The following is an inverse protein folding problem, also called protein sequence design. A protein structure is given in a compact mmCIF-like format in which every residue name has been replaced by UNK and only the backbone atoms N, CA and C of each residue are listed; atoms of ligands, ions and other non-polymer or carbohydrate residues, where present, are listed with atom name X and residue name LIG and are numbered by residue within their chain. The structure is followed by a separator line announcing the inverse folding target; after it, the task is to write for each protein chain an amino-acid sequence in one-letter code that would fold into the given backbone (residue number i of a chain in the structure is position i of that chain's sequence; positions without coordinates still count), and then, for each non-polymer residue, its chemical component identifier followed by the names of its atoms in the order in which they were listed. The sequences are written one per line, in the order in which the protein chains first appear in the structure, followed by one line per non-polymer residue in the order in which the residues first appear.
data_IF_891910627875
#
_entry.id   IF_891910627875
#
_cell.length_a   1.000
_cell.length_b   1.000
_cell.length_c   1.000
_cell.angle_alpha   90.00
_cell.angle_beta   90.00
_cell.angle_gamma   90.00
#
_symmetry.space_group_name_H-M   'P 1'
#
loop_
_entity.id
_entity.type
_entity.pdbx_description
1 polymer ?
#
# COMPACT_ATOMS: atom_id res chain seq x y z
N UNK A 1 -12.81 9.90 10.21
CA UNK A 1 -11.88 8.86 10.11
C UNK A 1 -11.65 8.78 8.62
N UNK A 2 -10.00 8.72 7.59
CA UNK A 2 -10.62 8.58 6.66
C UNK A 2 -11.12 9.84 5.70
N UNK A 3 -11.22 11.05 6.06
CA UNK A 3 -11.68 11.97 5.64
C UNK A 3 -11.22 12.79 4.31
N UNK A 4 -10.27 11.95 3.45
CA UNK A 4 -9.53 11.96 2.47
C UNK A 4 -10.63 11.45 1.22
N UNK A 5 -11.85 10.40 1.47
CA UNK A 5 -12.58 10.16 0.64
C UNK A 5 -13.75 10.71 0.72
N UNK A 6 -13.73 11.99 1.16
CA UNK A 6 -14.90 13.12 0.73
C UNK A 6 -14.56 13.69 -0.30
N UNK A 7 -15.04 14.72 -1.20
CA UNK A 7 -14.64 15.01 -2.37
C UNK A 7 -15.50 16.27 -2.53
N UNK A 8 -14.81 17.41 -2.81
CA UNK A 8 -15.99 18.52 -3.01
C UNK A 8 -16.07 18.21 -4.36
N UNK A 9 -16.44 17.48 -4.93
CA UNK A 9 -16.96 16.93 -6.59
C UNK A 9 -18.57 16.55 -5.77
N UNK A 10 -19.60 17.78 -6.55
CA UNK A 10 -20.87 17.17 -6.26
C UNK A 10 -21.65 15.94 -6.61
N UNK A 11 -20.75 15.34 -7.84
CA UNK A 11 -21.36 14.11 -7.57
C UNK A 11 -21.21 12.75 -6.17
N UNK A 12 -20.10 12.91 -5.50
CA UNK A 12 -20.24 12.73 -4.24
C UNK A 12 -20.85 12.47 -3.09
N UNK A 13 -21.47 11.36 -2.95
CA UNK A 13 -22.58 11.24 -2.00
C UNK A 13 -22.59 11.96 -0.62
N UNK A 14 -20.82 11.79 -0.73
CA UNK A 14 -20.43 11.84 0.92
C UNK A 14 -20.31 13.17 1.07
N UNK A 15 -19.38 13.57 0.04
CA UNK A 15 -19.45 15.27 0.11
C UNK A 15 -20.69 15.94 0.15
N UNK A 16 -21.59 15.61 -0.87
CA UNK A 16 -23.04 16.55 -0.38
C UNK A 16 -23.46 16.12 1.58
N UNK A 17 -23.65 15.21 1.26
CA UNK A 17 -23.48 15.16 3.20
C UNK A 17 -23.04 15.74 4.11
N UNK A 18 -21.84 15.81 3.81
CA UNK A 18 -20.81 17.03 4.57
C UNK A 18 -21.18 18.55 4.47
N UNK A 19 -21.26 18.47 3.43
CA UNK A 19 -22.57 20.05 2.89
C UNK A 19 -23.10 20.50 3.70
N UNK A 20 -24.39 19.55 3.77
CA UNK A 20 -25.49 19.82 4.39
C UNK A 20 -25.22 19.93 5.99
N UNK A 21 -24.37 19.01 6.67
CA UNK A 21 -24.25 19.30 8.24
C UNK A 21 -23.42 20.24 8.35
N UNK A 22 -22.75 20.75 7.66
CA UNK A 22 -21.63 22.12 7.55
C UNK A 22 -22.68 23.85 7.69
N UNK A 23 -23.83 23.33 6.63
CA UNK A 23 -24.89 24.15 7.01
C UNK A 23 -25.76 24.33 7.97
N UNK A 24 -25.43 23.18 9.18
CA UNK A 24 -26.75 23.23 9.90
C UNK A 24 -25.86 24.05 11.29
N UNK A 25 -26.51 24.21 12.50
CA UNK A 25 -26.28 25.42 13.30
C UNK A 25 -26.06 24.11 14.23
N UNK A 26 -25.40 24.32 15.52
CA UNK A 26 -24.84 23.88 16.24
C UNK A 26 -24.40 21.90 15.89
N UNK A 27 -23.97 22.08 14.62
CA UNK A 27 -23.06 20.84 14.68
C UNK A 27 -21.37 21.42 14.54
N UNK A 28 -21.33 20.00 15.30
CA UNK A 28 -19.72 20.41 15.73
C UNK A 28 -18.97 18.84 14.28
N UNK A 29 -17.83 19.12 13.52
CA UNK A 29 -17.17 18.00 12.88
C UNK A 29 -15.44 18.06 13.48
N UNK A 30 -15.51 16.89 13.38
CA UNK A 30 -14.03 16.26 13.45
C UNK A 30 -13.79 15.66 12.18
N UNK A 31 -13.08 16.10 11.27
CA UNK A 31 -12.27 15.12 10.43
C UNK A 31 -10.96 14.87 10.73
N UNK A 32 -10.41 13.73 10.65
CA UNK A 32 -8.80 13.09 10.78
C UNK A 32 -8.99 12.64 9.43
N UNK A 33 -7.92 12.08 8.82
CA UNK A 33 -6.88 12.07 7.61
C UNK A 33 -5.69 11.36 7.98
N UNK A 34 -5.19 10.67 8.00
CA UNK A 34 -3.17 10.61 7.74
C UNK A 34 -2.95 11.19 6.52
N UNK A 35 -3.54 11.22 5.09
CA UNK A 35 -3.08 12.14 3.95
C UNK A 35 -4.58 13.35 3.64
N UNK A 36 -3.85 14.26 3.34
CA UNK A 36 -4.87 15.38 2.86
C UNK A 36 -4.86 15.46 1.92
N UNK A 37 -4.24 14.81 0.68
CA UNK A 37 -4.15 14.55 -0.75
C UNK A 37 -4.81 13.75 -0.86
N UNK A 38 -5.30 13.30 -1.92
CA UNK A 38 -5.97 12.36 -2.80
C UNK A 38 -4.76 12.12 -4.17
N UNK A 39 -4.76 10.83 -4.37
CA UNK A 39 -4.00 10.31 -5.51
C UNK A 39 -4.38 11.02 -6.66
N UNK A 40 -5.63 11.63 -6.68
CA UNK A 40 -6.39 12.07 -8.32
C UNK A 40 -6.28 13.55 -8.50
N UNK A 41 -5.43 14.10 -7.56
CA UNK A 41 -5.46 15.45 -7.63
C UNK A 41 -7.08 16.46 -7.37
N UNK A 42 -7.63 15.60 -6.59
CA UNK A 42 -9.01 16.50 -6.52
C UNK A 42 -8.83 16.87 -4.96
N UNK A 43 -9.98 18.38 -4.96
CA UNK A 43 -9.70 18.56 -3.63
C UNK A 43 -10.64 18.26 -2.51
N UNK A 44 -9.92 17.53 -1.49
CA UNK A 44 -11.27 17.00 -0.37
C UNK A 44 -12.26 17.81 -0.19
N UNK A 45 -12.10 19.61 0.27
CA UNK A 45 -12.71 20.03 0.48
C UNK A 45 -12.65 21.22 -0.53
N UNK A 46 -14.09 22.70 -1.09
CA UNK A 46 -13.78 23.67 -1.69
C UNK A 46 -12.57 24.44 -0.50
N UNK A 47 -12.29 25.65 -0.95
CA UNK A 47 -11.89 26.94 -0.45
C UNK A 47 -12.51 27.25 0.88
N UNK A 48 -14.01 27.74 0.23
CA UNK A 48 -14.76 27.92 1.27
C UNK A 48 -15.38 27.53 2.67
N UNK A 49 -14.91 25.90 2.05
CA UNK A 49 -15.46 24.95 3.15
C UNK A 49 -14.20 24.57 4.12
N UNK A 50 -13.03 24.55 3.28
CA UNK A 50 -11.81 24.54 4.08
C UNK A 50 -11.38 25.90 5.00
N UNK A 51 -11.79 26.73 4.57
CA UNK A 51 -11.81 27.69 5.56
C UNK A 51 -12.92 27.85 7.12
N UNK A 52 -13.79 26.79 6.91
CA UNK A 52 -14.33 27.08 8.17
C UNK A 52 -14.20 25.58 9.02
N UNK A 53 -12.89 25.43 8.53
CA UNK A 53 -12.05 24.32 9.79
C UNK A 53 -10.75 25.10 10.41
N UNK A 54 -10.77 24.67 11.42
CA UNK A 54 -9.48 24.77 12.26
C UNK A 54 -8.71 23.70 12.01
N UNK A 55 -7.19 23.59 11.14
CA UNK A 55 -6.66 22.77 10.72
C UNK A 55 -5.50 22.51 11.87
N UNK A 56 -5.48 21.30 12.13
CA UNK A 56 -3.94 21.09 13.10
C UNK A 56 -3.58 19.68 12.57
N UNK A 57 -2.41 19.76 12.20
CA UNK A 57 -1.62 18.94 11.21
C UNK A 57 -0.17 18.97 12.38
N UNK A 58 -0.09 17.09 12.47
CA UNK A 58 0.83 16.66 12.98
C UNK A 58 1.85 15.49 11.93
N UNK A 59 2.42 16.14 11.49
CA UNK A 59 3.59 16.04 10.09
C UNK A 59 4.24 14.72 10.51
N UNK A 60 4.48 13.61 9.62
CA UNK A 60 4.90 12.48 9.58
C UNK A 60 6.52 12.74 9.91
N UNK A 61 7.06 13.73 9.59
CA UNK A 61 8.58 14.23 9.94
C UNK A 61 8.71 14.31 11.38
N UNK A 62 7.30 15.00 12.04
CA UNK A 62 7.13 15.33 13.82
C UNK A 62 7.28 14.08 14.50
N UNK A 63 6.37 13.10 13.77
CA UNK A 63 6.01 11.59 14.41
C UNK A 63 7.35 10.80 14.19
N UNK A 64 8.10 10.92 13.28
CA UNK A 64 9.75 10.51 12.90
C UNK A 64 10.43 10.66 14.06
N UNK A 65 10.53 11.77 14.37
CA UNK A 65 11.71 12.32 15.29
C UNK A 65 11.05 12.54 17.17
N UNK A 66 9.45 12.22 16.95
CA UNK A 66 9.35 11.99 18.46
C UNK A 66 8.93 10.26 18.76
N UNK A 67 9.22 9.93 18.20
CA UNK A 67 9.14 8.11 18.27
C UNK A 67 10.65 7.48 19.00
N UNK A 68 10.57 7.26 19.95
CA UNK A 68 11.88 6.29 20.90
C UNK A 68 12.30 5.03 20.21
N UNK A 69 10.75 4.83 19.84
CA UNK A 69 11.03 3.04 19.15
C UNK A 69 10.83 2.70 18.05
N UNK A 70 10.97 3.89 17.38
CA UNK A 70 11.04 3.40 15.66
C UNK A 70 12.51 3.22 15.40
N UNK A 71 12.63 1.93 14.42
CA UNK A 71 14.39 2.07 13.89
C UNK A 71 14.15 2.39 12.74
N UNK A 72 15.76 2.98 12.39
CA UNK A 72 15.60 3.36 11.23
C UNK A 72 15.72 3.17 10.02
N UNK A 73 14.64 4.67 9.38
CA UNK A 73 13.91 4.25 8.30
C UNK A 73 14.73 5.15 7.33
N UNK A 74 15.00 4.89 6.23
CA UNK A 74 15.79 4.92 4.79
C UNK A 74 14.47 4.80 3.52
N UNK A 75 14.79 6.11 3.20
CA UNK A 75 13.79 6.63 2.63
C UNK A 75 14.37 6.85 0.81
N UNK A 76 14.36 5.54 -0.02
CA UNK A 76 15.02 5.57 -1.64
C UNK A 76 13.78 5.95 -2.59
N UNK A 77 14.07 7.00 -3.29
CA UNK A 77 13.29 6.83 -4.11
C UNK A 77 13.60 6.68 -5.97
N UNK A 78 13.06 6.48 -6.68
CA UNK A 78 14.25 5.89 -8.34
C UNK A 78 12.83 6.03 -8.87
N UNK A 79 12.69 6.65 -10.33
CA UNK A 79 12.56 6.69 -11.36
C UNK A 79 12.27 5.37 -12.23
N UNK A 80 10.87 5.26 -13.17
CA UNK A 80 11.13 3.76 -13.83
C UNK A 80 10.79 4.22 -14.99
N UNK A 81 10.78 3.86 -16.05
CA UNK A 81 10.34 3.89 -17.25
C UNK A 81 9.93 2.63 -18.44
N UNK A 82 8.72 2.25 -18.30
CA UNK A 82 8.40 0.81 -18.92
C UNK A 82 7.63 0.13 -17.89
N UNK A 83 7.50 -1.00 -18.09
CA UNK A 83 6.85 -1.94 -16.69
C UNK A 83 7.90 -1.82 -15.32
N UNK A 84 6.78 -1.73 -14.06
CA UNK A 84 7.61 -1.05 -13.17
C UNK A 84 8.49 -2.19 -12.34
N UNK A 85 7.91 -3.73 -12.19
CA UNK A 85 8.00 -4.98 -12.04
C UNK A 85 9.97 -5.31 -12.61
N UNK A 86 9.95 -5.17 -13.85
CA UNK A 86 11.49 -5.21 -14.58
C UNK A 86 12.48 -3.79 -13.74
N UNK A 87 12.11 -2.78 -13.25
CA UNK A 87 12.92 -1.65 -12.93
C UNK A 87 13.17 -1.96 -10.82
N UNK A 88 11.89 -2.49 -10.77
CA UNK A 88 11.99 -2.93 -8.56
C UNK A 88 12.97 -3.73 -8.85
N UNK A 89 12.67 -4.85 -9.66
CA UNK A 89 13.92 -5.89 -9.33
C UNK A 89 15.29 -5.63 -9.60
N UNK A 90 16.06 -4.78 -10.13
CA UNK A 90 17.22 -3.88 -9.83
C UNK A 90 17.89 -3.57 -8.74
N UNK A 91 16.91 -3.28 -7.66
CA UNK A 91 16.68 -2.13 -6.47
C UNK A 91 16.50 -3.48 -5.54
N UNK A 92 15.75 -4.38 -5.84
CA UNK A 92 15.82 -5.14 -5.08
C UNK A 92 16.49 -6.23 -4.30
N UNK A 93 17.13 -5.94 -3.00
CA UNK A 93 17.56 -6.73 -2.44
C UNK A 93 16.94 -8.28 -2.00
N UNK A 94 17.60 -9.24 -2.66
CA UNK A 94 16.68 -10.95 -2.48
C UNK A 94 17.30 -11.29 -1.12
N UNK A 95 18.20 -10.84 -0.35
CA UNK A 95 18.59 -11.47 0.87
C UNK A 95 18.03 -11.02 2.25
N UNK A 96 17.27 -9.69 1.78
CA UNK A 96 16.71 -9.06 3.05
C UNK A 96 14.87 -9.22 3.38
N UNK A 97 14.76 -9.27 4.01
CA UNK A 97 12.93 -9.24 4.28
C UNK A 97 12.30 -8.06 3.84
N UNK A 98 11.84 -8.55 2.22
CA UNK A 98 11.37 -7.11 1.83
C UNK A 98 9.32 -7.58 1.77
N UNK A 99 9.22 -5.98 1.58
CA UNK A 99 7.44 -6.65 1.57
C UNK A 99 7.80 -5.91 0.09
N UNK A 100 6.68 -6.17 -1.16
CA UNK A 100 6.49 -5.98 -2.53
C UNK A 100 5.14 -5.18 -2.70
N UNK A 101 4.45 -4.42 -2.52
CA UNK A 101 3.54 -4.09 -2.95
C UNK A 101 3.26 -4.06 -4.41
N UNK A 102 2.13 -5.15 -4.53
CA UNK A 102 1.44 -4.94 -6.22
C UNK A 102 0.58 -4.06 -6.60
N UNK A 103 0.53 -2.90 -7.38
CA UNK A 103 -0.30 -1.97 -7.25
C UNK A 103 -1.77 -2.47 -7.81
N UNK A 104 -3.19 -1.46 -7.32
CA UNK A 104 -4.33 -2.46 -7.83
C UNK A 104 -4.15 -2.45 -9.04
N UNK A 105 -5.22 -3.86 -9.65
CA UNK A 105 -5.34 -3.81 -10.87
C UNK A 105 -5.95 -2.39 -12.02
N UNK A 106 -6.70 -1.59 -11.14
CA UNK A 106 -7.01 -0.39 -11.66
C UNK A 106 -6.32 0.73 -11.79
N UNK A 107 -5.56 0.42 -11.22
CA UNK A 107 -3.97 1.33 -10.96
C UNK A 107 -3.41 2.24 -12.36
N UNK A 108 -3.27 3.00 -12.91
CA UNK A 108 -2.27 3.34 -14.02
C UNK A 108 -1.14 1.67 -14.10
N UNK A 109 -0.47 2.14 -13.48
CA UNK A 109 0.72 1.48 -13.12
C UNK A 109 0.52 -0.13 -13.25
N UNK A 110 -0.52 -0.39 -12.93
CA UNK A 110 -0.88 -1.93 -12.86
C UNK A 110 -0.89 -2.81 -14.60
N UNK A 111 -0.09 -3.89 -14.73
CA UNK A 111 -0.78 -4.43 -15.70
C UNK A 111 -1.74 -4.97 -16.23
N UNK A 112 -2.78 -4.89 -15.32
CA UNK A 112 -4.25 -5.43 -15.32
C UNK A 112 -4.34 -6.62 -15.10
N UNK A 113 -3.04 -7.18 -14.93
CA UNK A 113 -3.41 -9.19 -14.31
C UNK A 113 -2.23 -9.06 -13.31
N UNK A 114 -2.41 -8.93 -12.03
CA UNK A 114 -1.74 -9.19 -10.40
C UNK A 114 -1.22 -10.55 -10.48
N UNK A 115 -1.55 -11.60 -11.10
CA UNK A 115 -1.21 -13.13 -11.47
C UNK A 115 -0.02 -12.95 -11.92
N UNK A 116 -0.05 -12.26 -13.51
CA UNK A 116 1.17 -12.44 -14.43
C UNK A 116 2.37 -11.42 -13.46
N UNK A 117 1.95 -10.54 -13.10
CA UNK A 117 2.55 -9.59 -11.96
C UNK A 117 3.99 -10.26 -10.84
N UNK A 118 2.96 -11.10 -10.47
CA UNK A 118 3.56 -12.00 -9.43
C UNK A 118 4.43 -13.29 -9.67
N UNK A 119 3.95 -14.42 -11.20
CA UNK A 119 4.71 -15.09 -12.38
C UNK A 119 5.83 -14.49 -12.46
N UNK A 120 5.89 -13.39 -13.36
CA UNK A 120 6.86 -12.16 -13.62
C UNK A 120 8.35 -12.39 -12.42
N UNK A 121 8.00 -11.51 -11.41
CA UNK A 121 8.75 -11.49 -10.49
C UNK A 121 9.20 -12.27 -9.91
N UNK A 122 8.82 -13.67 -9.52
CA UNK A 122 8.88 -14.94 -9.27
C UNK A 122 10.15 -15.23 -10.15
N UNK A 123 9.69 -15.49 -11.44
CA UNK A 123 10.43 -15.64 -12.38
C UNK A 123 12.01 -14.83 -13.06
N UNK A 124 11.89 -13.69 -12.08
CA UNK A 124 13.22 -12.68 -12.50
C UNK A 124 14.07 -13.24 -11.27
N UNK A 125 13.00 -13.55 -10.02
CA UNK A 125 14.05 -14.00 -8.67
C UNK A 125 14.69 -14.88 -8.98
N UNK A 126 14.22 -16.30 -9.89
CA UNK A 126 14.99 -17.21 -10.30
C UNK A 126 14.06 -18.90 -10.64
N UNK A 127 14.67 -19.73 -10.32
CA UNK A 127 13.72 -20.77 -10.55
C UNK A 127 12.54 -21.22 -9.42
N UNK A 128 11.76 -21.43 -9.86
CA UNK A 128 11.10 -21.50 -9.37
C UNK A 128 10.69 -23.37 -8.84
N UNK A 129 10.56 -23.58 -7.38
CA UNK A 129 11.04 -25.72 -6.77
C UNK A 129 9.39 -26.10 -6.72
N UNK A 130 8.63 -24.88 -6.82
CA UNK A 130 7.62 -25.42 -6.49
C UNK A 130 6.75 -24.62 -4.69
N UNK A 131 5.95 -25.42 -4.13
CA UNK A 131 5.20 -24.30 -2.84
C UNK A 131 5.39 -25.22 -1.72
N UNK A 132 5.80 -24.90 -0.57
CA UNK A 132 5.91 -25.63 0.60
C UNK A 132 4.44 -26.07 1.16
N UNK A 133 4.56 -27.05 1.27
CA UNK A 133 3.11 -27.80 1.91
C UNK A 133 3.02 -27.68 3.25
N UNK A 134 3.29 -26.92 3.83
CA UNK A 134 3.13 -26.36 5.35
C UNK A 134 3.24 -25.01 5.46
N UNK A 135 3.77 -24.17 4.61
CA UNK A 135 3.43 -22.55 4.66
C UNK A 135 2.92 -21.98 3.92
N UNK A 136 2.58 -22.65 2.72
CA UNK A 136 2.05 -22.03 1.24
C UNK A 136 2.95 -21.19 0.52
N UNK A 137 4.06 -21.28 1.15
CA UNK A 137 5.57 -20.30 0.51
C UNK A 137 5.62 -21.30 -0.92
N UNK A 138 6.14 -20.10 -2.17
CA UNK A 138 6.33 -20.33 -3.27
C UNK A 138 8.26 -20.86 -2.78
N UNK A 139 8.95 -21.33 -3.26
CA UNK A 139 9.96 -21.45 -3.25
C UNK A 139 10.62 -21.55 -4.44
N UNK A 140 11.83 -20.44 -4.37
CA UNK A 140 12.80 -20.28 -5.89
C UNK A 140 13.90 -19.88 -5.35
N UNK A 141 14.67 -21.10 -6.40
CA UNK A 141 16.06 -21.07 -6.43
C UNK A 141 16.83 -20.03 -7.23
N UNK A 142 17.78 -18.95 -6.67
CA UNK A 142 18.57 -18.42 -6.99
C UNK A 142 19.41 -19.30 -7.55
N UNK A 143 20.34 -18.30 -8.77
CA UNK A 143 21.47 -18.61 -9.39
C UNK A 143 22.71 -19.25 -8.59
N UNK A 144 22.80 -18.65 -7.34
CA UNK A 144 23.74 -19.21 -6.26
C UNK A 144 23.25 -20.18 -5.51
N UNK A 145 22.54 -20.55 -5.97
CA UNK A 145 21.93 -22.13 -4.85
C UNK A 145 21.04 -21.91 -3.78
N UNK A 146 20.93 -20.40 -3.29
CA UNK A 146 20.06 -20.21 -2.23
C UNK A 146 18.74 -20.26 -2.83
N UNK A 147 17.76 -20.72 -1.35
CA UNK A 147 16.25 -20.81 -1.97
C UNK A 147 15.64 -19.46 -0.98
N UNK A 148 15.16 -19.02 -2.00
CA UNK A 148 13.87 -17.63 -1.29
C UNK A 148 12.62 -18.27 -0.75
N UNK A 149 12.12 -17.93 0.01
CA UNK A 149 10.55 -18.20 0.14
C UNK A 149 9.64 -16.85 0.38
N UNK A 150 8.77 -17.07 -0.88
CA UNK A 150 7.89 -15.92 -1.29
C UNK A 150 6.78 -16.00 -0.69
N UNK A 151 6.15 -15.37 -0.03
CA UNK A 151 4.58 -15.30 0.86
C UNK A 151 4.01 -15.00 -0.18
N UNK A 152 3.24 -15.17 -0.94
CA UNK A 152 2.11 -14.20 -1.87
C UNK A 152 0.75 -14.54 -1.34
N UNK A 153 0.56 -12.97 -1.09
CA UNK A 153 -0.54 -12.63 -0.17
C UNK A 153 -1.65 -11.92 -1.65
N UNK A 154 -1.53 -12.05 -2.63
CA UNK A 154 -2.59 -11.69 -3.49
C UNK A 154 -3.49 -12.28 -4.18
N UNK A 155 -3.25 -13.62 -3.95
CA UNK A 155 -3.80 -15.12 -4.18
C UNK A 155 -5.27 -15.13 -4.02
N UNK A 156 -6.71 -14.88 -4.88
CA UNK A 156 -7.66 -14.51 -4.57
C UNK A 156 -8.59 -16.11 -3.51
N UNK A 157 -7.98 -17.04 -3.50
CA UNK A 157 -8.14 -17.98 -2.81
C UNK A 157 -7.92 -17.92 -1.43
N UNK A 158 -9.10 -17.85 -0.58
CA UNK A 158 -8.82 -17.28 0.82
C UNK A 158 -7.96 -18.04 1.60
N UNK A 159 -8.51 -19.47 1.53
CA UNK A 159 -7.96 -20.49 2.08
C UNK A 159 -6.69 -21.08 1.81
N UNK A 160 -5.93 -20.00 1.20
CA UNK A 160 -4.52 -20.18 0.47
C UNK A 160 -3.48 -18.51 1.67
N UNK A 161 -4.51 -17.67 1.20
CA UNK A 161 -3.96 -16.49 2.04
C UNK A 161 -3.92 -16.65 3.71
N UNK A 162 -4.84 -17.41 3.78
CA UNK A 162 -4.95 -17.31 5.63
C UNK A 162 -3.76 -18.36 6.20
N UNK A 163 -3.59 -19.58 5.19
CA UNK A 163 -2.39 -20.52 5.49
C UNK A 163 -1.14 -19.54 5.62
N UNK A 164 -0.79 -18.65 4.38
CA UNK A 164 0.61 -17.92 3.94
C UNK A 164 0.64 -16.61 5.44
N UNK A 165 -0.66 -16.49 5.34
CA UNK A 165 -0.63 -15.18 6.47
C UNK A 165 -0.23 -15.93 8.05
N UNK A 166 -0.80 -16.86 8.10
CA UNK A 166 -0.88 -17.69 9.10
C UNK A 166 1.02 -18.07 9.49
N UNK A 167 1.61 -18.63 8.39
CA UNK A 167 2.56 -18.51 8.28
C UNK A 167 3.88 -17.55 8.83
N UNK A 168 3.37 -16.46 7.94
CA UNK A 168 4.43 -14.68 8.28
C UNK A 168 4.48 -14.53 10.23
N UNK A 169 3.33 -15.14 10.85
CA UNK A 169 3.03 -14.49 11.82
C UNK A 169 3.75 -16.11 13.22
N UNK A 170 4.41 -16.84 12.52
CA UNK A 170 5.01 -17.68 13.29
C UNK A 170 6.94 -17.41 13.41
N UNK A 171 7.31 -16.71 14.33
CA UNK A 171 9.01 -16.35 14.38
C UNK A 171 9.94 -17.45 14.05
N UNK A 172 9.30 -18.19 13.59
CA UNK A 172 10.62 -18.97 13.24
C UNK A 172 10.66 -18.94 11.55
N UNK A 173 9.65 -18.63 10.90
CA UNK A 173 10.02 -18.59 9.55
C UNK A 173 10.66 -17.22 8.88
#
# INVERSE_FOLDING_TARGET
DEFHHVSANPDNKLGRHLGEFMERDKVHMVAMTGSYFRGDAAAVLSPDDEAKFQSVTYTYYEQLNGYEYLKTLDIGYFFYSGAYADDILKVLDPNEKTILHIPNVNSRESTKDKHKEVEHIIDALGDWQGTDPETGFHLVKKSDGTILRIADLVDDEPAKREKVSGALKDPKQ
#
